data_IF_618527722255
#
_entry.id   IF_618527722255
#
_cell.length_a   1.000
_cell.length_b   1.000
_cell.length_c   1.000
_cell.angle_alpha   90.00
_cell.angle_beta   90.00
_cell.angle_gamma   90.00
#
_symmetry.space_group_name_H-M   'P 1'
#
loop_
_entity.id
_entity.type
_entity.pdbx_description
1 polymer ?
#
# COMPACT_ATOMS: atom_id res chain seq x y z
N UNK A 1 1.94 -17.52 12.59
CA UNK A 1 1.16 -16.65 12.52
C UNK A 1 1.86 -15.65 11.31
N UNK A 2 0.82 -15.52 10.16
CA UNK A 2 0.72 -14.91 8.81
C UNK A 2 0.50 -13.66 9.19
N UNK A 3 1.38 -12.93 8.17
CA UNK A 3 1.19 -11.67 8.29
C UNK A 3 0.54 -11.10 6.77
N UNK A 4 -0.11 -10.33 6.60
CA UNK A 4 -0.98 -10.08 5.36
C UNK A 4 -0.79 -8.57 5.57
N UNK A 5 -0.99 -8.42 4.15
CA UNK A 5 -1.58 -6.62 3.66
C UNK A 5 -2.87 -6.19 2.99
N UNK A 6 -3.61 -5.81 3.62
CA UNK A 6 -5.45 -5.15 2.87
C UNK A 6 -4.98 -3.41 2.89
N UNK A 7 -5.31 -3.40 1.61
CA UNK A 7 -5.82 -1.91 1.50
C UNK A 7 -7.35 -1.76 1.20
N UNK A 8 -7.50 -0.87 2.63
CA UNK A 8 -9.13 -0.23 2.23
C UNK A 8 -9.26 1.06 1.58
N UNK A 9 -9.64 1.06 0.41
CA UNK A 9 -10.40 2.36 -0.24
C UNK A 9 -11.01 3.07 0.15
N UNK A 10 -12.17 2.88 1.02
CA UNK A 10 -12.96 3.60 1.47
C UNK A 10 -12.43 4.34 2.89
N UNK A 11 -11.78 3.75 3.32
CA UNK A 11 -10.74 4.46 5.02
C UNK A 11 -9.78 4.52 4.36
N UNK A 12 -9.03 4.66 3.90
CA UNK A 12 -7.99 5.09 3.18
C UNK A 12 -6.92 5.05 4.61
N UNK A 13 -6.71 3.11 4.17
CA UNK A 13 -5.81 2.97 4.80
C UNK A 13 -5.16 1.74 4.58
N UNK A 14 -4.08 1.36 4.53
CA UNK A 14 -3.04 0.09 4.63
C UNK A 14 -3.36 -0.28 6.03
N UNK A 15 -3.59 -1.72 5.88
CA UNK A 15 -3.92 -2.38 7.14
C UNK A 15 -3.60 -3.67 6.88
N UNK A 16 -2.06 -3.82 8.07
CA UNK A 16 -1.27 -5.09 8.21
C UNK A 16 -2.38 -5.74 9.33
N UNK A 17 -2.48 -6.91 8.72
CA UNK A 17 -3.15 -8.45 9.39
C UNK A 17 -2.88 -9.12 10.13
N UNK A 18 -2.90 -9.57 11.44
CA UNK A 18 -1.84 -11.17 11.96
C UNK A 18 -2.91 -11.74 11.77
N UNK A 19 -3.31 -13.25 10.63
CA UNK A 19 -4.06 -14.37 10.51
C UNK A 19 -3.48 -15.90 11.62
N UNK A 20 -3.87 -16.23 12.46
CA UNK A 20 -3.46 -17.25 13.22
C UNK A 20 -4.09 -18.60 12.21
N UNK A 21 -3.40 -19.77 13.14
CA UNK A 21 -4.06 -20.69 12.58
C UNK A 21 -5.14 -20.96 12.47
N UNK A 22 -6.31 -20.65 12.96
CA UNK A 22 -7.78 -20.68 13.32
C UNK A 22 -7.92 -19.98 12.10
N UNK A 23 -7.68 -19.27 11.61
CA UNK A 23 -7.88 -18.24 10.48
C UNK A 23 -8.79 -16.98 10.98
N UNK A 24 -8.59 -16.92 12.55
CA UNK A 24 -9.27 -16.17 13.49
C UNK A 24 -7.90 -14.34 12.88
N UNK A 25 -8.19 -13.41 12.83
CA UNK A 25 -7.80 -12.41 12.20
C UNK A 25 -7.78 -11.01 13.50
N UNK A 26 -6.47 -10.08 13.37
CA UNK A 26 -6.94 -8.99 13.88
C UNK A 26 -6.02 -8.44 13.47
N UNK A 27 -5.95 -6.59 13.04
CA UNK A 27 -5.24 -5.54 12.99
C UNK A 27 -3.70 -5.72 14.03
N UNK A 28 -2.70 -5.87 13.11
CA UNK A 28 -1.19 -5.40 13.90
C UNK A 28 -0.78 -4.13 13.57
N UNK A 29 -1.20 -3.77 12.50
CA UNK A 29 -0.67 -1.80 12.58
C UNK A 29 -2.17 -1.52 11.29
N UNK A 30 -2.05 -0.01 11.22
CA UNK A 30 -2.38 0.87 10.57
C UNK A 30 -1.86 1.84 9.77
N UNK A 31 -2.03 2.26 8.72
CA UNK A 31 -1.35 3.02 8.04
C UNK A 31 -2.04 4.43 7.43
N UNK A 32 -2.75 4.91 8.07
CA UNK A 32 -3.84 6.06 7.36
C UNK A 32 -3.31 7.03 6.44
N UNK A 33 -3.96 7.11 5.60
CA UNK A 33 -3.96 8.19 4.66
C UNK A 33 -5.12 9.11 4.51
N UNK A 34 -5.19 10.19 3.43
CA UNK A 34 -5.78 11.45 3.36
C UNK A 34 -7.16 10.97 2.71
N UNK A 35 -8.26 11.53 3.23
CA UNK A 35 -9.66 11.15 2.23
C UNK A 35 -9.25 11.97 1.01
N UNK A 36 -8.42 12.67 0.16
CA UNK A 36 -8.21 12.03 -0.94
C UNK A 36 -7.46 10.80 -1.96
N UNK A 37 -7.39 9.67 -0.77
CA UNK A 37 -6.64 8.64 -1.44
C UNK A 37 -7.55 7.88 -1.64
N UNK A 38 -7.53 6.97 -2.73
CA UNK A 38 -8.19 5.40 -2.87
C UNK A 38 -7.42 4.39 -3.34
N UNK A 39 -7.05 3.62 -1.91
CA UNK A 39 -6.42 2.73 -2.11
C UNK A 39 -6.78 1.59 -3.07
N UNK A 40 -5.77 1.19 -3.97
CA UNK A 40 -6.12 -0.12 -4.87
C UNK A 40 -5.50 -0.69 -5.32
N UNK A 41 -4.89 -2.54 -4.91
CA UNK A 41 -4.03 -2.84 -5.51
C UNK A 41 -2.67 -2.95 -4.80
N UNK A 42 -2.22 -3.83 -4.08
CA UNK A 42 -0.77 -4.26 -3.74
C UNK A 42 -0.01 -4.91 -3.81
N UNK A 43 1.15 -5.17 -4.24
CA UNK A 43 2.21 -6.20 -4.39
C UNK A 43 3.31 -6.12 -3.59
N UNK A 44 3.68 -7.05 -3.29
CA UNK A 44 5.17 -7.00 -2.45
C UNK A 44 6.56 -7.45 -3.89
N UNK A 45 7.37 -6.47 -3.56
CA UNK A 45 8.74 -6.65 -4.23
C UNK A 45 9.92 -6.55 -3.28
N UNK A 46 10.52 -7.55 -4.00
CA UNK A 46 11.92 -8.13 -3.35
C UNK A 46 12.87 -6.55 -4.03
N UNK A 47 13.93 -5.60 -3.13
CA UNK A 47 14.82 -4.82 -3.74
C UNK A 47 16.67 -5.05 -2.77
N UNK A 48 17.53 -5.80 -3.54
CA UNK A 48 18.62 -6.30 -3.03
C UNK A 48 18.62 -6.29 -0.98
N UNK A 49 17.59 -7.39 -1.09
CA UNK A 49 17.47 -8.52 0.07
C UNK A 49 16.00 -7.65 1.27
N UNK A 50 15.75 -6.42 1.15
CA UNK A 50 15.03 -5.94 1.41
C UNK A 50 13.58 -5.64 0.42
N UNK A 51 12.50 -6.02 1.57
CA UNK A 51 10.93 -6.25 1.11
C UNK A 51 10.28 -4.94 0.70
N UNK A 52 9.73 -4.47 -0.15
CA UNK A 52 8.63 -3.24 -0.16
C UNK A 52 7.06 -3.64 -0.66
N UNK A 53 6.41 -2.91 -0.05
CA UNK A 53 5.05 -2.91 -0.62
C UNK A 53 4.81 -1.86 -1.34
N UNK A 54 4.27 -1.84 -2.96
CA UNK A 54 3.58 -1.11 -3.42
C UNK A 54 2.34 -0.73 -3.68
N UNK A 55 1.66 0.50 -3.38
CA UNK A 55 0.18 0.17 -3.04
C UNK A 55 -0.26 1.18 -4.64
N UNK A 56 -1.43 1.03 -5.00
CA UNK A 56 -1.88 1.49 -6.07
C UNK A 56 -2.73 2.83 -5.45
N UNK A 57 -2.38 4.27 -5.11
CA UNK A 57 -3.51 4.80 -4.87
C UNK A 57 -3.90 6.26 -6.25
N UNK A 58 -4.89 5.80 -6.97
CA UNK A 58 -5.63 6.44 -8.36
C UNK A 58 -6.05 7.38 -7.93
N UNK A 59 -6.52 7.83 -6.71
CA UNK A 59 -7.44 9.41 -6.36
C UNK A 59 -6.27 10.07 -6.27
N UNK A 60 -5.27 9.83 -5.80
CA UNK A 60 -3.58 10.67 -6.01
C UNK A 60 -3.15 10.65 -7.56
N UNK A 61 -3.61 9.39 -8.60
CA UNK A 61 -2.74 9.25 -9.21
C UNK A 61 -1.21 8.79 -8.83
N UNK A 62 -1.17 8.28 -8.27
CA UNK A 62 0.27 7.78 -7.19
C UNK A 62 0.22 6.29 -7.29
N UNK A 63 1.82 5.63 -7.00
CA UNK A 63 1.98 4.73 -6.29
C UNK A 63 2.79 5.56 -4.81
N UNK A 64 2.62 4.31 -3.69
CA UNK A 64 2.69 4.67 -2.55
C UNK A 64 3.71 3.30 -2.46
N UNK A 65 5.11 3.35 -1.91
CA UNK A 65 5.58 2.53 -1.30
C UNK A 65 5.84 2.53 -0.10
N UNK A 66 6.72 1.50 0.27
CA UNK A 66 6.56 1.02 2.04
C UNK A 66 7.69 0.29 2.05
N UNK A 67 8.83 0.49 3.10
CA UNK A 67 9.70 -0.68 3.28
C UNK A 67 9.07 -1.32 4.13
N UNK A 68 9.47 -2.89 4.28
CA UNK A 68 8.83 -3.82 5.39
C UNK A 68 9.50 -4.37 5.74
N UNK A 69 10.40 -4.14 6.79
CA UNK A 69 11.70 -4.43 7.12
C UNK A 69 11.39 -5.87 8.28
N UNK A 70 9.94 -6.11 8.90
CA UNK A 70 9.28 -6.81 9.94
C UNK A 70 7.83 -6.34 9.93
N UNK A 71 7.34 -7.65 11.20
CA UNK A 71 5.75 -7.37 11.16
C UNK A 71 5.87 -6.05 11.87
N UNK A 72 4.54 -4.76 11.62
CA UNK A 72 4.42 -4.18 12.46
C UNK A 72 5.62 -3.18 12.64
N UNK A 73 6.77 -2.84 11.29
CA UNK A 73 7.66 -1.78 11.13
C UNK A 73 7.35 -1.61 9.43
N UNK A 74 6.87 -1.63 9.07
CA UNK A 74 6.12 -1.36 7.59
C UNK A 74 6.25 0.62 7.33
N UNK A 75 7.59 0.85 6.53
CA UNK A 75 7.38 2.53 6.91
C UNK A 75 7.09 3.21 5.39
N UNK A 76 6.61 4.28 5.73
CA UNK A 76 6.14 4.67 4.11
C UNK A 76 7.43 5.75 3.65
N UNK A 77 8.29 5.36 2.57
CA UNK A 77 9.33 5.50 1.72
C UNK A 77 9.36 5.91 0.78
N UNK A 78 8.44 6.40 0.29
CA UNK A 78 8.28 7.20 -1.35
C UNK A 78 6.73 7.01 -1.90
N UNK A 79 6.33 8.12 -2.14
CA UNK A 79 5.69 8.83 -3.26
C UNK A 79 5.75 9.00 -4.82
N UNK A 80 5.61 7.83 -5.46
CA UNK A 80 5.71 7.80 -6.73
C UNK A 80 4.60 8.68 -7.37
N UNK A 81 4.68 9.60 -8.07
CA UNK A 81 3.82 10.58 -8.42
C UNK A 81 3.79 10.24 -9.95
N UNK A 82 2.36 9.62 -10.35
CA UNK A 82 2.24 9.42 -11.89
C UNK A 82 1.93 10.39 -12.75
N UNK A 83 1.13 11.86 -12.37
CA UNK A 83 0.55 12.47 -13.24
C UNK A 83 1.16 12.99 -14.06
N UNK A 84 2.61 13.68 -14.00
CA UNK A 84 3.28 14.13 -15.33
C UNK A 84 3.37 13.47 -16.52
N UNK A 85 3.89 11.55 -16.26
CA UNK A 85 4.22 11.10 -17.43
C UNK A 85 2.93 10.22 -18.32
N UNK A 86 2.16 10.44 -17.15
CA UNK A 86 0.49 9.80 -17.72
C UNK A 86 -0.34 11.50 -18.32
N UNK A 87 -0.06 12.13 -18.06
CA UNK A 87 -0.10 13.69 -19.04
C UNK A 87 0.33 13.64 -20.62
N UNK A 88 1.62 13.40 -20.36
CA UNK A 88 2.49 13.03 -21.58
C UNK A 88 2.21 12.20 -22.47
N UNK A 89 1.47 11.14 -21.86
CA UNK A 89 0.71 9.91 -22.64
C UNK A 89 -0.15 10.22 -23.01
N UNK A 90 -0.75 11.64 -22.47
CA UNK A 90 -2.21 11.15 -23.12
C UNK A 90 -3.67 10.39 -22.40
N UNK A 91 -2.91 9.79 -21.31
CA UNK A 91 -4.00 8.80 -20.42
C UNK A 91 -4.91 9.82 -19.83
N UNK A 92 -6.40 9.58 -19.82
CA UNK A 92 -6.93 10.66 -18.94
C UNK A 92 -7.84 9.25 -18.07
N UNK A 93 -7.81 9.83 -16.81
CA UNK A 93 -8.56 8.84 -15.65
C UNK A 93 -10.01 8.50 -16.24
N UNK A 94 -10.29 7.47 -16.54
CA UNK A 94 -11.40 6.72 -16.87
C UNK A 94 -12.57 6.85 -16.07
#
# INVERSE_FOLDING_TARGET
MNIIFLVDANGANVNEVSVDKNLGSSIFAQYPFGNTSFLSDATFVSVKGEEYLYVNDPGQSTILVFLVPAPGKATFVQKLELGAPLKQLRVTAG
#
